data_IF_009324139305
#
_entry.id   IF_009324139305
#
_cell.length_a   1.000
_cell.length_b   1.000
_cell.length_c   1.000
_cell.angle_alpha   90.00
_cell.angle_beta   90.00
_cell.angle_gamma   90.00
#
_symmetry.space_group_name_H-M   'P 1'
#
loop_
_entity.id
_entity.type
_entity.pdbx_description
1 polymer ?
#
# COMPACT_ATOMS: atom_id res chain seq x y z
N UNK A 1 22.91 24.82 -9.50
CA UNK A 1 23.84 23.48 -9.11
C UNK A 1 23.38 23.47 -7.72
N UNK A 2 22.40 22.55 -7.37
CA UNK A 2 21.76 22.62 -5.61
C UNK A 2 22.43 21.12 -5.34
N UNK A 3 23.71 21.56 -4.30
CA UNK A 3 24.11 20.34 -3.47
C UNK A 3 22.96 19.41 -2.83
N UNK A 4 22.71 18.85 -3.00
CA UNK A 4 21.82 17.60 -1.97
C UNK A 4 22.39 16.97 -0.97
N UNK A 5 21.53 17.58 0.46
CA UNK A 5 21.74 17.43 1.73
C UNK A 5 22.18 15.72 1.71
N UNK A 6 23.48 15.66 1.94
CA UNK A 6 24.09 13.93 2.28
C UNK A 6 23.04 13.68 3.81
N UNK A 7 22.05 13.60 3.80
CA UNK A 7 21.68 12.75 5.25
C UNK A 7 22.78 11.59 5.52
N UNK A 8 23.14 11.93 6.99
CA UNK A 8 24.28 10.88 7.49
C UNK A 8 23.40 8.98 7.39
N UNK A 9 24.15 8.36 6.87
CA UNK A 9 23.73 7.41 6.31
C UNK A 9 24.14 6.60 8.31
N UNK A 10 22.63 6.53 8.50
CA UNK A 10 22.42 5.75 10.04
C UNK A 10 22.01 4.44 9.91
N UNK A 11 22.79 3.49 10.02
CA UNK A 11 22.82 2.32 10.58
C UNK A 11 21.13 1.92 11.19
N UNK A 12 19.68 1.48 10.67
CA UNK A 12 18.78 1.67 11.90
C UNK A 12 19.20 0.43 12.93
N UNK A 13 18.71 0.83 13.91
CA UNK A 13 18.84 -0.42 15.05
C UNK A 13 18.31 -1.40 14.92
N UNK A 14 17.77 -1.49 13.89
CA UNK A 14 17.17 -2.70 13.07
C UNK A 14 18.04 -3.28 12.43
N UNK A 15 19.40 -3.68 12.06
CA UNK A 15 20.03 -3.52 11.03
C UNK A 15 20.92 -5.08 11.06
N UNK A 16 20.34 -6.15 12.23
CA UNK A 16 20.28 -7.08 12.48
C UNK A 16 19.29 -7.76 13.05
N UNK A 17 18.43 -8.54 12.11
CA UNK A 17 17.32 -9.32 12.64
C UNK A 17 17.50 -10.67 12.59
N UNK A 18 19.10 -11.57 12.99
CA UNK A 18 19.24 -12.98 12.63
C UNK A 18 17.91 -13.64 13.26
N UNK A 19 18.15 -14.84 13.25
CA UNK A 19 17.53 -16.20 14.03
C UNK A 19 15.66 -14.93 14.15
N UNK A 20 15.51 -14.21 13.70
CA UNK A 20 13.75 -14.05 14.23
C UNK A 20 13.11 -14.10 13.20
N UNK A 21 11.96 -15.11 13.27
CA UNK A 21 11.04 -15.03 12.81
C UNK A 21 9.64 -14.63 12.72
N UNK A 22 9.77 -13.86 11.46
CA UNK A 22 8.79 -12.72 11.72
C UNK A 22 7.21 -13.14 10.65
N UNK A 23 6.14 -12.93 11.53
CA UNK A 23 4.61 -13.47 10.67
C UNK A 23 3.87 -12.16 9.87
N UNK A 24 4.36 -12.04 9.01
CA UNK A 24 4.00 -11.17 7.87
C UNK A 24 2.04 -11.33 7.30
N UNK A 25 1.36 -10.54 7.74
CA UNK A 25 0.34 -10.54 7.51
C UNK A 25 0.04 -9.98 6.52
N UNK A 26 0.53 -8.88 5.57
CA UNK A 26 0.36 -8.29 4.81
C UNK A 26 -0.13 -9.05 3.40
N UNK A 27 -1.63 -8.01 2.69
CA UNK A 27 -1.60 -8.82 2.08
C UNK A 27 -0.78 -8.70 0.93
N UNK A 28 -1.21 -10.38 0.28
CA UNK A 28 0.13 -11.24 -0.98
C UNK A 28 0.49 -10.14 -2.13
N UNK A 29 -0.32 -8.82 -2.73
CA UNK A 29 -0.18 -8.28 -3.86
C UNK A 29 1.03 -7.10 -2.99
N UNK A 30 1.21 -6.91 -2.01
CA UNK A 30 1.88 -5.90 -0.92
C UNK A 30 3.18 -6.21 -0.43
N UNK A 31 2.97 -7.25 -0.16
CA UNK A 31 3.61 -8.17 0.92
C UNK A 31 5.35 -8.26 0.43
N UNK A 32 5.58 -8.70 -1.20
CA UNK A 32 6.98 -9.03 -1.37
C UNK A 32 7.73 -8.11 -0.82
N UNK A 33 7.80 -6.77 -1.33
CA UNK A 33 8.56 -5.50 -1.15
C UNK A 33 9.41 -5.77 0.88
N UNK A 34 8.18 -6.15 1.46
CA UNK A 34 8.51 -6.53 3.45
C UNK A 34 9.31 -7.55 3.25
N UNK A 35 8.79 -8.50 2.76
CA UNK A 35 9.43 -9.75 3.09
C UNK A 35 10.51 -9.96 2.72
N UNK A 36 11.03 -9.10 1.45
CA UNK A 36 13.17 -8.53 1.06
C UNK A 36 13.25 -8.35 1.96
N UNK A 37 12.85 -7.00 2.30
CA UNK A 37 13.39 -6.20 3.23
C UNK A 37 13.31 -6.86 4.55
N UNK A 38 12.84 -7.54 5.26
CA UNK A 38 13.28 -8.49 6.55
C UNK A 38 14.29 -9.65 6.05
N UNK A 39 14.46 -10.44 4.91
CA UNK A 39 15.63 -11.24 4.55
C UNK A 39 16.58 -10.61 4.78
N UNK A 40 16.34 -9.78 3.70
CA UNK A 40 17.91 -8.52 3.65
C UNK A 40 18.66 -8.29 4.85
N UNK A 41 17.66 -7.96 5.88
CA UNK A 41 18.09 -7.90 7.35
C UNK A 41 18.56 -8.68 8.19
N UNK A 42 17.97 -9.82 7.95
CA UNK A 42 18.82 -11.37 8.08
C UNK A 42 17.71 -12.23 8.79
N UNK A 43 16.58 -11.78 8.89
CA UNK A 43 15.30 -12.15 9.57
C UNK A 43 14.94 -13.33 8.47
N UNK A 44 13.91 -14.25 9.18
CA UNK A 44 13.22 -15.38 8.85
C UNK A 44 11.52 -15.21 8.69
N UNK A 45 11.38 -14.56 7.60
CA UNK A 45 9.97 -14.03 6.98
C UNK A 45 8.78 -15.26 7.33
N UNK A 46 8.07 -15.30 7.71
CA UNK A 46 6.86 -16.08 7.08
C UNK A 46 5.29 -16.06 6.64
N UNK A 47 5.00 -15.53 5.46
CA UNK A 47 3.77 -14.90 4.83
C UNK A 47 2.53 -15.63 4.89
N UNK A 48 1.92 -14.96 5.85
CA UNK A 48 0.59 -15.70 6.48
C UNK A 48 -0.73 -14.12 6.06
N UNK A 49 -0.90 -14.05 4.72
CA UNK A 49 -2.01 -12.63 4.37
C UNK A 49 -2.92 -13.21 5.49
N UNK A 50 -3.82 -11.49 5.94
CA UNK A 50 -4.58 -11.97 6.79
C UNK A 50 -5.61 -11.25 6.32
N UNK A 51 -5.58 -10.56 5.24
CA UNK A 51 -6.73 -9.73 4.73
C UNK A 51 -6.56 -10.15 2.76
N UNK A 52 -7.65 -9.92 2.33
CA UNK A 52 -7.92 -9.84 0.63
C UNK A 52 -8.81 -8.77 0.75
N UNK A 53 -8.77 -7.65 -0.76
CA UNK A 53 -9.82 -7.33 -1.05
C UNK A 53 -10.32 -7.61 -2.08
N UNK A 54 -11.91 -7.83 -2.60
CA UNK A 54 -12.73 -8.04 -3.47
C UNK A 54 -13.43 -6.79 -4.32
N UNK A 55 -13.89 -6.99 -5.46
CA UNK A 55 -15.18 -6.02 -5.43
C UNK A 55 -16.05 -5.84 -4.46
N UNK A 56 -17.02 -4.97 -4.65
CA UNK A 56 -18.60 -4.46 -4.07
C UNK A 56 -18.89 -5.53 -4.37
N UNK A 57 -20.07 -5.56 -4.30
CA UNK A 57 -21.14 -6.13 -5.07
C UNK A 57 -22.00 -5.41 -5.85
N UNK A 58 -22.16 -4.07 -5.77
CA UNK A 58 -22.72 -3.26 -6.23
C UNK A 58 -21.74 -1.50 -6.48
N UNK A 59 -21.76 -1.54 -7.92
CA UNK A 59 -21.18 0.03 -7.94
C UNK A 59 -21.80 1.23 -7.79
N UNK A 60 -23.08 1.29 -7.92
CA UNK A 60 -23.96 2.00 -8.06
C UNK A 60 -24.00 3.14 -6.98
N UNK A 61 -23.86 3.16 -5.76
CA UNK A 61 -23.24 4.46 -4.77
C UNK A 61 -21.89 5.16 -5.43
N UNK A 62 -21.05 4.73 -5.76
CA UNK A 62 -19.63 5.11 -6.07
C UNK A 62 -19.84 5.43 -7.16
N UNK A 63 -20.72 5.14 -8.60
CA UNK A 63 -21.02 5.93 -9.68
C UNK A 63 -21.85 7.25 -9.60
N UNK A 64 -22.63 6.67 -8.69
CA UNK A 64 -23.46 8.26 -8.59
C UNK A 64 -22.61 9.13 -7.82
N UNK A 65 -22.23 9.23 -7.12
CA UNK A 65 -20.63 10.31 -6.38
C UNK A 65 -19.58 10.64 -7.62
N UNK A 66 -19.04 9.66 -8.09
CA UNK A 66 -17.83 9.91 -8.96
C UNK A 66 -18.46 10.70 -10.38
N UNK A 67 -20.07 10.51 -10.74
CA UNK A 67 -20.85 11.22 -11.80
C UNK A 67 -20.76 12.91 -11.38
N UNK A 68 -21.20 12.55 -9.78
CA UNK A 68 -21.07 14.58 -9.18
C UNK A 68 -19.81 14.79 -8.64
N UNK A 69 -18.61 14.10 -8.96
CA UNK A 69 -17.51 14.74 -7.93
C UNK A 69 -17.00 15.91 -7.95
N UNK A 70 -17.10 16.51 -9.15
CA UNK A 70 -17.01 18.21 -8.87
C UNK A 70 -18.06 19.05 -8.57
N UNK A 71 -18.76 18.11 -7.70
CA UNK A 71 -19.79 19.10 -6.62
C UNK A 71 -19.52 18.95 -5.25
N UNK A 72 -17.94 18.46 -4.95
CA UNK A 72 -17.07 18.48 -4.10
C UNK A 72 -15.61 19.49 -4.05
N UNK A 73 -15.60 20.30 -3.23
CA UNK A 73 -14.93 21.34 -2.41
C UNK A 73 -13.47 20.28 -2.88
N UNK A 74 -13.33 19.51 -2.03
CA UNK A 74 -12.51 18.20 -1.64
C UNK A 74 -12.89 16.92 -1.50
N UNK A 75 -11.60 15.89 -2.15
CA UNK A 75 -12.00 14.60 -2.32
C UNK A 75 -10.77 13.83 -1.35
N UNK A 76 -10.96 13.24 -0.35
CA UNK A 76 -10.01 12.57 0.63
C UNK A 76 -9.76 10.97 0.10
N UNK A 77 -8.15 10.33 0.03
CA UNK A 77 -8.37 8.87 -0.47
C UNK A 77 -7.76 8.53 1.05
N UNK A 78 -7.95 7.57 1.47
CA UNK A 78 -7.61 7.18 2.97
C UNK A 78 -6.67 6.00 3.03
N UNK A 79 -6.26 5.43 1.73
CA UNK A 79 -5.82 4.38 0.84
C UNK A 79 -5.38 4.22 -0.05
N UNK A 80 -4.12 3.67 -0.44
CA UNK A 80 -3.69 3.02 -1.91
C UNK A 80 -4.67 2.22 -2.85
N UNK A 81 -5.54 1.40 -1.99
CA UNK A 81 -6.82 0.61 -2.15
C UNK A 81 -7.98 1.61 -3.10
N UNK A 82 -8.05 3.07 -2.31
CA UNK A 82 -9.46 3.64 -2.59
C UNK A 82 -9.17 3.82 -3.84
N UNK A 83 -7.54 4.52 -3.97
CA UNK A 83 -7.15 5.19 -5.29
C UNK A 83 -7.17 4.08 -6.54
N UNK A 84 -6.75 3.29 -6.60
CA UNK A 84 -6.83 2.51 -7.56
C UNK A 84 -8.10 2.04 -8.00
N UNK A 85 -8.75 1.62 -6.68
CA UNK A 85 -10.79 1.00 -7.17
C UNK A 85 -11.52 2.38 -7.87
N UNK A 86 -10.56 3.76 -7.27
CA UNK A 86 -11.51 4.74 -7.62
C UNK A 86 -11.36 5.34 -9.38
N UNK A 87 -9.43 5.05 -9.63
CA UNK A 87 -9.28 5.26 -11.16
C UNK A 87 -9.99 4.03 -12.10
N UNK A 88 -9.76 2.94 -11.70
CA UNK A 88 -10.32 1.63 -12.44
C UNK A 88 -12.07 2.03 -12.97
N UNK A 89 -12.41 2.39 -11.91
CA UNK A 89 -14.38 2.60 -11.83
C UNK A 89 -14.63 3.87 -12.81
N UNK A 90 -14.06 5.06 -12.54
CA UNK A 90 -13.37 6.24 -13.43
C UNK A 90 -13.39 5.63 -15.06
N UNK A 91 -12.30 5.32 -15.26
CA UNK A 91 -12.10 5.15 -16.46
C UNK A 91 -12.78 3.95 -16.95
N UNK A 92 -13.41 3.13 -16.37
CA UNK A 92 -14.90 2.22 -16.73
C UNK A 92 -16.06 3.02 -16.99
N UNK A 93 -16.62 4.11 -16.82
CA UNK A 93 -17.39 4.96 -16.73
C UNK A 93 -17.23 6.11 -17.78
N UNK A 94 -15.84 6.65 -17.82
CA UNK A 94 -15.90 7.76 -18.75
C UNK A 94 -15.89 9.23 -17.96
#
# INVERSE_FOLDING_TARGET
MSQGVELPHVEPRWAHLHDVRVIVTRPAERAVPLLELLARAGAIPIHCPGASFTRPASYDEVDRHLAGIQSFDWVLWTSVHAVDAVMERAEATG
#
